data_IF_470586735870
#
_entry.id   IF_470586735870
#
_cell.length_a   1.000
_cell.length_b   1.000
_cell.length_c   1.000
_cell.angle_alpha   90.00
_cell.angle_beta   90.00
_cell.angle_gamma   90.00
#
_symmetry.space_group_name_H-M   'P 1'
#
loop_
_entity.id
_entity.type
_entity.pdbx_description
1 polymer ?
#
# COMPACT_ATOMS: atom_id res chain seq x y z
N UNK A 1 36.84 17.75 -6.16
CA UNK A 1 36.03 18.68 -5.65
C UNK A 1 35.15 19.05 -7.18
N UNK A 2 34.28 18.64 -6.76
CA UNK A 2 32.61 18.62 -8.24
C UNK A 2 32.68 20.55 -8.43
N UNK A 3 33.11 20.84 -9.46
CA UNK A 3 33.02 21.95 -10.33
C UNK A 3 31.86 22.90 -10.39
N UNK A 4 31.57 23.83 -9.75
CA UNK A 4 30.11 25.00 -10.42
C UNK A 4 29.44 24.75 -11.53
N UNK A 5 30.63 24.68 -12.37
CA UNK A 5 29.78 24.33 -13.75
C UNK A 5 29.17 22.63 -14.13
N UNK A 6 29.71 21.95 -13.67
CA UNK A 6 28.60 20.52 -13.66
C UNK A 6 27.71 20.84 -12.32
N UNK A 7 27.49 21.18 -11.28
CA UNK A 7 26.12 21.81 -10.92
C UNK A 7 25.45 22.94 -11.57
N UNK A 8 26.09 23.41 -11.88
CA UNK A 8 25.17 24.58 -12.84
C UNK A 8 24.41 23.59 -13.87
N UNK A 9 25.44 22.78 -14.49
CA UNK A 9 24.71 21.78 -16.00
C UNK A 9 23.75 21.10 -15.21
N UNK A 10 23.80 20.23 -14.20
CA UNK A 10 22.84 19.50 -13.64
C UNK A 10 21.79 19.75 -13.71
N UNK A 11 21.84 21.15 -12.52
CA UNK A 11 20.51 22.04 -11.95
C UNK A 11 19.81 22.81 -13.38
N UNK A 12 19.95 22.74 -14.63
CA UNK A 12 19.42 23.31 -15.61
C UNK A 12 19.03 21.82 -16.34
N UNK A 13 19.39 20.59 -16.28
CA UNK A 13 19.17 19.57 -16.85
C UNK A 13 17.59 19.31 -15.48
N UNK A 14 17.55 19.26 -14.72
CA UNK A 14 16.34 19.14 -13.60
C UNK A 14 15.19 20.50 -13.84
N UNK A 15 15.80 21.38 -14.21
CA UNK A 15 14.63 22.34 -14.50
C UNK A 15 13.89 22.21 -15.81
N UNK A 16 14.69 21.59 -16.82
CA UNK A 16 14.00 21.11 -18.01
C UNK A 16 13.08 19.70 -17.89
N UNK A 17 13.48 18.61 -17.24
CA UNK A 17 12.61 17.23 -16.41
C UNK A 17 11.72 17.82 -15.59
N UNK A 18 11.55 18.98 -14.64
CA UNK A 18 10.48 19.51 -14.21
C UNK A 18 9.52 20.53 -14.71
N UNK A 19 10.34 21.00 -15.90
CA UNK A 19 8.85 21.64 -16.67
C UNK A 19 8.39 20.75 -17.73
N UNK A 20 9.10 20.00 -18.02
CA UNK A 20 8.28 18.90 -18.90
C UNK A 20 7.13 18.26 -18.01
N UNK A 21 7.03 18.73 -16.90
CA UNK A 21 6.21 17.48 -15.82
C UNK A 21 4.65 17.86 -16.41
N UNK A 22 4.24 19.23 -17.21
CA UNK A 22 3.20 19.89 -17.24
C UNK A 22 2.75 20.47 -18.51
N UNK A 23 3.00 19.59 -19.48
CA UNK A 23 1.67 19.44 -20.59
C UNK A 23 0.45 19.55 -20.51
N UNK A 24 -0.10 20.32 -20.03
CA UNK A 24 -1.61 20.71 -20.24
C UNK A 24 -3.06 20.32 -20.36
N UNK A 25 -3.61 19.74 -19.21
CA UNK A 25 -4.85 19.68 -19.20
C UNK A 25 -5.58 20.94 -18.86
N UNK A 26 -6.14 22.08 -19.33
CA UNK A 26 -6.72 22.73 -18.95
C UNK A 26 -7.83 22.49 -18.56
N UNK A 27 -7.95 22.46 -17.29
CA UNK A 27 -9.07 23.20 -16.36
C UNK A 27 -10.85 22.63 -17.23
N UNK A 28 -11.74 21.79 -17.09
CA UNK A 28 -12.86 21.83 -16.42
C UNK A 28 -13.58 21.75 -15.33
N UNK A 29 -13.53 22.92 -14.64
CA UNK A 29 -14.22 22.81 -13.30
C UNK A 29 -15.12 21.81 -12.90
N UNK A 30 -15.46 20.56 -12.45
CA UNK A 30 -16.15 20.31 -11.78
C UNK A 30 -15.99 18.69 -10.95
N UNK A 31 -15.74 19.21 -9.71
CA UNK A 31 -15.62 17.96 -8.45
C UNK A 31 -16.20 17.27 -9.21
N UNK A 32 -14.97 16.19 -9.42
CA UNK A 32 -15.53 14.61 -9.49
C UNK A 32 -13.93 13.91 -8.95
N UNK A 33 -13.75 13.63 -8.14
CA UNK A 33 -13.18 12.45 -7.38
C UNK A 33 -12.71 11.78 -8.29
N UNK A 34 -11.14 11.73 -8.21
CA UNK A 34 -10.15 10.71 -9.15
C UNK A 34 -10.68 8.97 -8.65
N UNK A 35 -11.55 9.05 -9.32
CA UNK A 35 -12.56 7.28 -9.77
C UNK A 35 -10.59 6.84 -10.67
N UNK A 36 -10.05 6.46 -9.81
CA UNK A 36 -8.77 5.72 -10.30
C UNK A 36 -9.24 4.50 -10.30
N UNK A 37 -10.42 3.77 -10.75
CA UNK A 37 -10.82 2.37 -10.56
C UNK A 37 -9.78 1.92 -11.57
N UNK A 38 -9.50 0.67 -10.70
CA UNK A 38 -8.10 -0.05 -11.01
C UNK A 38 -8.58 -0.84 -12.51
N UNK A 39 -9.56 -0.76 -13.18
CA UNK A 39 -10.08 -1.20 -14.56
C UNK A 39 -9.90 -0.72 -16.03
N UNK A 40 -9.24 0.43 -16.06
CA UNK A 40 -9.25 1.11 -17.49
C UNK A 40 -7.27 1.63 -17.81
N UNK A 41 -6.48 0.95 -17.31
CA UNK A 41 -5.06 1.44 -17.47
C UNK A 41 -4.31 0.24 -17.55
N UNK A 42 -4.11 -0.40 -18.81
CA UNK A 42 -2.80 -1.36 -18.98
C UNK A 42 -1.69 -1.74 -18.12
N UNK A 43 -1.74 -1.69 -16.64
CA UNK A 43 -1.02 -2.37 -15.79
C UNK A 43 -0.08 -3.26 -16.36
N UNK A 44 1.06 -3.19 -16.57
CA UNK A 44 1.91 -4.73 -17.03
C UNK A 44 2.42 -5.02 -15.65
N UNK A 45 1.64 -5.63 -15.11
CA UNK A 45 2.14 -6.30 -13.96
C UNK A 45 1.03 -6.53 -13.03
N UNK A 46 1.65 -7.35 -12.09
CA UNK A 46 0.70 -7.95 -10.81
C UNK A 46 1.45 -8.09 -9.98
N UNK A 47 1.82 -7.73 -8.59
CA UNK A 47 2.30 -8.03 -7.71
C UNK A 47 1.65 -9.46 -6.77
N UNK A 48 2.40 -10.70 -6.14
CA UNK A 48 2.06 -11.61 -5.22
C UNK A 48 1.63 -10.95 -3.86
N UNK A 49 0.89 -11.00 -2.68
CA UNK A 49 0.48 -10.96 -2.04
C UNK A 49 -0.42 -12.11 -0.97
N UNK A 50 0.33 -11.67 0.14
CA UNK A 50 -0.28 -13.22 0.81
C UNK A 50 -1.54 -12.93 2.19
N UNK A 51 -2.36 -13.33 2.38
CA UNK A 51 -3.11 -12.77 3.63
C UNK A 51 -2.65 -13.72 5.13
N UNK A 52 -3.31 -13.09 5.97
CA UNK A 52 -2.79 -14.42 7.22
C UNK A 52 -3.28 -15.67 7.18
N UNK A 53 -3.74 -16.32 6.65
CA UNK A 53 -4.27 -17.22 6.75
C UNK A 53 -3.56 -18.22 5.49
N UNK A 54 -2.38 -17.63 4.98
CA UNK A 54 -1.65 -17.69 4.00
C UNK A 54 -2.23 -17.77 2.27
N UNK A 55 -3.49 -17.35 2.15
CA UNK A 55 -3.52 -18.05 0.82
C UNK A 55 -3.09 -16.68 -0.30
N UNK A 56 -2.79 -16.98 -1.44
CA UNK A 56 -2.21 -16.22 -2.49
C UNK A 56 -3.07 -15.20 -3.74
N UNK A 57 -2.58 -13.83 -3.14
CA UNK A 57 -3.51 -13.03 -4.43
C UNK A 57 -2.51 -12.18 -5.79
N UNK A 58 -3.01 -12.20 -6.99
CA UNK A 58 -2.47 -11.59 -7.71
C UNK A 58 -3.37 -10.55 -7.84
N UNK A 59 -2.19 -8.87 -7.25
CA UNK A 59 -3.12 -7.94 -7.27
C UNK A 59 -2.53 -6.85 -8.09
N UNK A 60 -3.23 -6.23 -9.06
CA UNK A 60 -2.87 -5.54 -10.05
C UNK A 60 -2.45 -4.64 -9.19
N UNK A 61 -0.91 -3.89 -10.18
CA UNK A 61 0.11 -2.48 -9.48
C UNK A 61 -0.37 -1.43 -9.86
N UNK A 62 -1.91 -1.02 -10.02
CA UNK A 62 -2.60 -0.19 -10.49
C UNK A 62 -3.21 -0.54 -8.90
N UNK A 63 -3.29 -0.92 -8.82
CA UNK A 63 -4.19 -1.00 -7.17
C UNK A 63 -3.09 -1.04 -6.28
N UNK A 64 -2.00 -0.81 -6.22
CA UNK A 64 -1.11 -0.79 -4.77
C UNK A 64 -0.98 1.05 -4.44
N UNK A 65 -1.37 1.43 -5.77
CA UNK A 65 -1.33 3.58 -5.22
C UNK A 65 -2.76 4.09 -4.69
N UNK A 66 -3.64 2.87 -4.39
CA UNK A 66 -5.07 3.44 -3.88
C UNK A 66 -5.17 3.37 -2.40
N UNK A 67 -5.73 4.20 -1.61
CA UNK A 67 -5.98 4.34 -0.15
C UNK A 67 -5.79 3.47 0.60
N UNK A 68 -6.79 2.24 0.27
CA UNK A 68 -7.21 0.78 0.99
C UNK A 68 -5.82 0.19 0.55
N UNK A 69 -4.53 -0.07 -0.25
CA UNK A 69 -3.92 -1.02 -0.24
C UNK A 69 -2.61 -0.08 0.40
N UNK A 70 -2.49 1.22 0.35
CA UNK A 70 -1.70 2.12 1.24
C UNK A 70 -1.66 2.18 2.46
N UNK A 71 -2.74 1.77 3.25
CA UNK A 71 -3.07 1.48 4.75
C UNK A 71 -2.67 0.01 4.76
N UNK A 72 -3.32 -0.67 3.87
CA UNK A 72 -2.87 -2.87 4.37
C UNK A 72 -1.45 -3.24 4.26
N UNK A 73 -1.06 -2.05 3.84
CA UNK A 73 0.79 -2.23 3.27
C UNK A 73 1.22 -1.61 4.10
N UNK A 74 0.82 -0.09 5.32
CA UNK A 74 1.45 0.54 6.07
C UNK A 74 1.13 -0.88 7.91
N UNK A 75 -0.30 -0.89 7.69
CA UNK A 75 -0.17 -1.88 8.61
C UNK A 75 0.33 -3.14 8.84
N UNK A 76 0.87 -4.15 7.30
CA UNK A 76 2.05 -4.95 7.26
C UNK A 76 2.98 -4.42 7.46
N UNK A 77 3.94 -3.69 7.15
CA UNK A 77 4.88 -3.02 7.78
C UNK A 77 5.02 -3.50 9.27
N UNK A 78 4.02 -2.49 9.86
CA UNK A 78 4.41 -2.61 11.33
C UNK A 78 4.39 -3.83 11.47
N UNK A 79 3.15 -4.83 11.36
CA UNK A 79 3.43 -6.32 11.83
C UNK A 79 4.55 -7.31 11.32
N UNK A 80 4.70 -7.39 10.15
CA UNK A 80 5.15 -8.48 9.86
C UNK A 80 6.57 -7.91 9.31
N UNK A 81 7.04 -6.51 8.90
CA UNK A 81 7.99 -5.89 8.41
C UNK A 81 8.27 -6.75 6.92
N UNK A 82 9.17 -5.88 6.01
CA UNK A 82 9.25 -6.38 5.03
C UNK A 82 11.12 -6.67 4.37
N UNK A 83 11.62 -6.31 5.64
CA UNK A 83 13.04 -6.92 5.91
C UNK A 83 13.19 -8.57 5.33
N UNK A 84 12.40 -9.21 5.28
CA UNK A 84 12.91 -10.55 5.79
C UNK A 84 13.62 -11.24 4.37
N UNK A 85 14.15 -12.64 4.26
CA UNK A 85 14.97 -12.85 3.15
C UNK A 85 14.05 -13.51 2.24
N UNK A 86 12.33 -13.89 3.08
CA UNK A 86 11.62 -14.11 1.62
C UNK A 86 10.48 -13.35 0.37
N UNK A 87 10.76 -11.87 1.12
CA UNK A 87 9.90 -10.80 0.34
C UNK A 87 9.06 -10.86 -0.02
N UNK A 88 8.75 -11.76 0.98
CA UNK A 88 7.31 -11.83 0.51
C UNK A 88 6.07 -10.59 1.35
N UNK A 89 5.14 -10.02 0.66
CA UNK A 89 4.20 -9.26 1.52
C UNK A 89 3.12 -10.19 1.97
N UNK A 90 2.75 -9.79 3.01
CA UNK A 90 2.15 -10.56 4.29
C UNK A 90 0.51 -9.57 4.76
N UNK A 91 -0.28 -9.32 4.15
CA UNK A 91 -1.62 -8.44 5.03
C UNK A 91 -1.87 -8.66 5.79
N UNK A 92 -2.83 -7.94 6.42
CA UNK A 92 -3.25 -8.36 8.11
C UNK A 92 -4.61 -8.86 7.97
N UNK A 93 -4.91 -9.14 6.86
CA UNK A 93 -6.29 -9.78 7.07
C UNK A 93 -6.43 -11.38 6.18
N UNK A 94 -7.60 -12.18 6.52
CA UNK A 94 -7.85 -13.28 5.95
C UNK A 94 -8.15 -13.27 3.82
N UNK A 95 -8.51 -14.29 3.50
CA UNK A 95 -8.81 -14.26 2.56
C UNK A 95 -10.22 -13.22 2.00
N UNK A 96 -11.05 -13.86 3.00
CA UNK A 96 -13.12 -13.65 2.42
C UNK A 96 -12.54 -11.42 2.34
N UNK A 97 -11.67 -11.39 3.72
CA UNK A 97 -11.68 -9.79 3.66
C UNK A 97 -10.65 -9.38 2.05
N UNK A 98 -9.81 -9.85 1.89
CA UNK A 98 -9.24 -9.55 1.21
C UNK A 98 -9.40 -9.67 -0.43
N UNK A 99 -10.64 -10.19 -0.59
CA UNK A 99 -11.70 -10.64 -1.81
C UNK A 99 -12.71 -9.25 -1.52
N UNK A 100 -13.37 -8.98 -0.16
CA UNK A 100 -13.71 -8.23 -0.63
C UNK A 100 -12.93 -6.49 -0.62
N UNK A 101 -12.41 -6.50 -0.50
CA UNK A 101 -11.27 -5.47 -0.76
C UNK A 101 -10.88 -5.16 -1.85
N UNK A 102 -10.54 -6.19 -2.80
CA UNK A 102 -10.73 -6.33 -4.29
C UNK A 102 -11.48 -5.77 -4.91
N UNK A 103 -12.76 -6.42 -4.48
CA UNK A 103 -14.17 -6.58 -4.85
C UNK A 103 -14.47 -4.51 -4.62
N UNK A 104 -14.39 -4.05 -3.56
CA UNK A 104 -14.36 -2.62 -3.34
C UNK A 104 -13.87 -1.83 -4.50
N UNK A 105 -12.36 -1.93 -4.93
CA UNK A 105 -11.29 -1.54 -5.56
C UNK A 105 -11.64 -1.57 -6.86
N UNK A 106 -12.15 -2.85 -7.78
CA UNK A 106 -12.96 -2.76 -8.50
C UNK A 106 -14.27 -2.11 -9.09
N UNK A 107 -14.84 -1.73 -8.24
CA UNK A 107 -16.07 -1.23 -8.29
C UNK A 107 -16.21 0.52 -8.18
N UNK A 108 -15.02 0.88 -7.86
CA UNK A 108 -14.88 2.50 -7.58
C UNK A 108 -16.17 2.73 -5.92
N UNK A 109 -15.68 2.52 -4.69
CA UNK A 109 -16.08 2.65 -3.57
C UNK A 109 -16.22 3.81 -3.31
N UNK A 110 -17.12 4.28 -2.88
CA UNK A 110 -17.33 5.60 -1.94
C UNK A 110 -16.29 5.89 -1.17
N UNK A 111 -15.56 7.45 -0.71
CA UNK A 111 -14.26 7.39 0.53
C UNK A 111 -15.07 6.99 2.02
N UNK A 112 -16.42 6.61 1.72
CA UNK A 112 -16.88 7.01 3.02
C UNK A 112 -16.88 5.10 2.93
N UNK A 113 -17.18 4.19 2.38
CA UNK A 113 -17.33 3.11 2.72
C UNK A 113 -15.58 2.39 2.68
N UNK A 114 -14.29 3.00 1.76
CA UNK A 114 -13.16 2.68 1.96
C UNK A 114 -12.78 2.81 3.42
N UNK A 115 -13.25 4.20 4.34
CA UNK A 115 -13.20 4.89 5.15
C UNK A 115 -13.22 3.84 6.48
N UNK A 116 -14.36 3.21 6.17
CA UNK A 116 -15.19 2.29 7.19
C UNK A 116 -14.96 0.98 6.75
N UNK A 117 -13.81 0.38 5.55
CA UNK A 117 -13.08 -0.86 5.87
C UNK A 117 -12.15 -0.55 6.35
N UNK A 118 -11.60 0.55 5.93
CA UNK A 118 -10.07 0.77 6.96
C UNK A 118 -9.97 0.96 8.56
N UNK A 119 -11.19 1.74 9.08
CA UNK A 119 -11.00 1.73 10.42
C UNK A 119 -11.45 0.11 11.27
N UNK A 120 -12.31 -0.84 10.50
CA UNK A 120 -12.46 -1.62 10.67
C UNK A 120 -11.41 -2.41 11.19
N UNK A 121 -10.94 -3.01 9.88
CA UNK A 121 -8.90 -3.44 10.13
C UNK A 121 -8.29 -2.69 10.75
N UNK A 122 -8.27 -1.78 11.02
CA UNK A 122 -7.22 -1.03 12.08
C UNK A 122 -7.87 -1.46 13.50
N UNK A 123 -9.06 -1.74 13.80
CA UNK A 123 -9.42 -1.68 15.26
C UNK A 123 -9.18 -3.52 15.12
N UNK A 124 -9.42 -4.29 14.09
CA UNK A 124 -8.92 -5.67 15.02
C UNK A 124 -7.46 -5.96 14.71
N UNK A 125 -6.23 -4.75 14.42
CA UNK A 125 -4.82 -4.82 14.82
C UNK A 125 -4.38 -4.71 15.69
N UNK A 126 -5.76 -3.17 16.38
CA UNK A 126 -4.97 -3.11 17.81
C UNK A 126 -5.82 -4.21 18.51
N UNK A 127 -6.86 -4.61 18.19
CA UNK A 127 -7.43 -6.09 19.32
C UNK A 127 -6.46 -7.12 19.44
N UNK A 128 -5.69 -7.48 18.55
CA UNK A 128 -4.53 -8.62 18.06
C UNK A 128 -3.20 -8.07 19.14
N UNK A 129 -2.80 -7.16 18.97
CA UNK A 129 -1.50 -6.04 19.24
C UNK A 129 -1.85 -5.98 21.25
N UNK A 130 -3.00 -6.04 21.44
CA UNK A 130 -3.67 -6.15 22.97
C UNK A 130 -3.68 -7.40 23.54
N UNK A 131 -3.72 -8.48 22.93
CA UNK A 131 -4.30 -9.52 23.39
C UNK A 131 -2.76 -10.77 22.70
N UNK A 132 -1.46 -10.02 22.69
CA UNK A 132 -0.94 -11.03 22.85
C UNK A 132 -0.88 -11.75 24.24
N UNK A 133 -0.75 -13.53 24.51
CA UNK A 133 -0.60 -13.38 25.99
C UNK A 133 0.78 -13.93 26.16
N UNK A 134 1.09 -12.97 27.13
CA UNK A 134 2.38 -13.59 27.21
C UNK A 134 2.88 -15.04 27.66
N UNK A 135 3.62 -15.54 26.67
CA UNK A 135 4.09 -16.78 26.52
C UNK A 135 4.80 -17.07 27.36
N UNK A 136 4.77 -17.23 28.80
CA UNK A 136 5.11 -17.64 30.28
C UNK A 136 6.66 -18.07 29.88
N UNK A 137 7.65 -17.29 29.75
CA UNK A 137 9.13 -17.66 30.69
C UNK A 137 9.42 -18.85 31.80
N UNK A 138 8.66 -20.05 31.01
CA UNK A 138 8.97 -20.72 31.78
C UNK A 138 10.34 -21.55 31.46
N UNK A 139 11.77 -21.24 31.65
CA UNK A 139 12.62 -21.57 31.98
C UNK A 139 13.48 -22.01 33.19
N UNK A 140 13.07 -23.11 34.23
CA UNK A 140 14.16 -23.41 35.24
C UNK A 140 14.73 -24.44 34.98
N UNK A 141 16.19 -24.52 35.29
CA UNK A 141 17.31 -25.24 35.48
C UNK A 141 18.74 -25.11 35.46
N UNK A 142 19.28 -25.41 36.58
CA UNK A 142 20.59 -26.19 36.96
C UNK A 142 21.60 -24.41 36.73
N UNK A 143 22.54 -24.30 37.51
CA UNK A 143 23.62 -25.25 38.31
C UNK A 143 23.70 -24.64 40.39
#
# INVERSE_FOLDING_TARGET
>A
MISAKRIAHLAKKWQRMAAQGRKRLTLGAAAKEADECCSSVASKGHCTVYTADGARFKVPLACLSTTVFGELLQMSQEEFGFTGSDGRITLPCDAAVMEYAMCLLRRGASAELEQAFLTTMAMSCHYVSRVAPCVEASQQIAV
#
